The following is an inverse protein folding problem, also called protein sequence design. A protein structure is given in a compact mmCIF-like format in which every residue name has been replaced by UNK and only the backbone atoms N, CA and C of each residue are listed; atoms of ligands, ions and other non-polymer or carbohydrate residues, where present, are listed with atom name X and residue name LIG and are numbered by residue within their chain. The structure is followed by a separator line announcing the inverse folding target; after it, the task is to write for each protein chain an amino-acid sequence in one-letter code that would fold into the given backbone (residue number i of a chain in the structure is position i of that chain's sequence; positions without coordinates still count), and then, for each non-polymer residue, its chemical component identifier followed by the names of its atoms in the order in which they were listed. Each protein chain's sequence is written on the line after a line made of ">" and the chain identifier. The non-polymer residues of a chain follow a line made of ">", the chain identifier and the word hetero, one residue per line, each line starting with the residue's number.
data_IF_598397931069
#
_entry.id   IF_598397931069
#
_cell.length_a   1.000
_cell.length_b   1.000
_cell.length_c   1.000
_cell.angle_alpha   90.00
_cell.angle_beta   90.00
_cell.angle_gamma   90.00
#
_symmetry.space_group_name_H-M   'P 1'
#
loop_
_entity.id
_entity.type
_entity.pdbx_description
1 polymer ?
#
# COMPACT_ATOMS: atom_id res chain seq x y z
N UNK A 1 -12.34 8.72 -9.41
CA UNK A 1 -11.00 8.20 -8.93
C UNK A 1 -10.45 9.57 -9.33
N UNK A 2 -9.72 9.67 -7.25
CA UNK A 2 -9.10 10.93 -7.00
C UNK A 2 -7.97 10.89 -8.20
N UNK A 3 -6.98 11.81 -7.81
CA UNK A 3 -5.85 12.44 -8.81
C UNK A 3 -4.23 11.75 -8.28
N UNK A 4 -4.75 11.94 -6.79
CA UNK A 4 -3.42 11.16 -5.84
C UNK A 4 -3.64 9.58 -5.63
N UNK A 5 -2.68 9.04 -5.47
CA UNK A 5 -2.78 7.82 -4.46
C UNK A 5 -1.52 7.46 -3.61
N UNK A 6 -1.85 7.05 -2.58
CA UNK A 6 -1.35 6.88 -1.40
C UNK A 6 -1.52 5.45 -1.31
N UNK A 7 0.31 5.51 -1.39
CA UNK A 7 0.81 3.48 -0.95
C UNK A 7 1.07 3.24 0.09
N UNK A 8 0.46 2.78 1.08
CA UNK A 8 0.87 2.18 2.39
C UNK A 8 0.87 0.33 1.82
N UNK A 9 1.81 0.09 2.19
CA UNK A 9 2.30 -1.75 2.36
C UNK A 9 2.30 -1.84 3.71
N UNK A 10 1.51 -2.81 3.91
CA UNK A 10 1.23 -2.93 5.65
C UNK A 10 1.51 -4.40 5.75
N UNK A 11 2.23 -5.20 6.71
CA UNK A 11 2.27 -6.55 7.00
C UNK A 11 2.57 -6.49 8.78
N UNK A 12 1.48 -7.20 9.21
CA UNK A 12 1.35 -7.05 10.63
C UNK A 12 0.10 -7.26 10.68
N UNK A 13 -0.46 -6.63 12.17
CA UNK A 13 -1.42 -6.69 12.93
C UNK A 13 -2.18 -5.47 12.94
N UNK A 14 -3.36 -5.58 12.04
CA UNK A 14 -4.21 -4.04 11.94
C UNK A 14 -4.36 -3.25 13.80
N UNK A 15 -4.01 -2.44 13.46
CA UNK A 15 -4.34 -1.30 14.99
C UNK A 15 -5.97 -1.51 15.23
N UNK A 16 -6.22 -0.98 16.68
CA UNK A 16 -7.95 -1.28 17.07
C UNK A 16 -7.98 0.02 16.43
N UNK A 17 -7.56 1.17 16.12
CA UNK A 17 -8.39 2.07 15.47
C UNK A 17 -8.43 2.26 13.83
N UNK A 18 -7.92 1.15 13.36
CA UNK A 18 -8.17 1.16 12.13
C UNK A 18 -9.58 1.28 11.50
N UNK A 19 -10.80 1.24 11.97
CA UNK A 19 -11.97 1.62 11.56
C UNK A 19 -12.04 3.15 11.39
N UNK A 20 -11.74 3.72 12.98
CA UNK A 20 -11.61 5.54 12.73
C UNK A 20 -11.03 5.46 11.67
N UNK A 21 -9.80 5.40 11.57
CA UNK A 21 -8.91 5.45 10.15
C UNK A 21 -9.72 5.59 8.98
N UNK A 22 -9.82 4.40 8.51
CA UNK A 22 -11.02 4.43 7.23
C UNK A 22 -12.19 5.20 7.32
N UNK A 23 -12.80 5.52 8.36
CA UNK A 23 -13.53 6.65 8.43
C UNK A 23 -13.29 7.91 8.05
N UNK A 24 -11.91 8.52 8.46
CA UNK A 24 -11.07 9.62 7.92
C UNK A 24 -11.43 9.61 6.79
N UNK A 25 -11.01 8.79 5.87
CA UNK A 25 -10.47 9.16 4.68
C UNK A 25 -11.88 9.35 3.90
N UNK A 26 -12.58 9.39 4.47
CA UNK A 26 -14.05 10.08 3.22
C UNK A 26 -13.94 11.44 3.29
N UNK A 27 -13.69 12.32 4.07
CA UNK A 27 -13.29 13.22 4.17
C UNK A 27 -12.18 13.97 3.10
N UNK A 28 -11.10 12.62 2.55
CA UNK A 28 -9.95 13.21 2.16
C UNK A 28 -10.13 13.05 0.72
N UNK A 29 -9.66 13.67 -0.47
CA UNK A 29 -10.01 13.43 -2.11
C UNK A 29 -8.36 12.61 -2.50
N UNK A 30 -7.90 11.57 -1.60
CA UNK A 30 -6.58 10.62 -1.91
C UNK A 30 -7.47 9.05 -2.17
N UNK A 31 -7.10 8.50 -2.88
CA UNK A 31 -6.83 7.27 -3.31
C UNK A 31 -5.82 6.52 -2.02
N UNK A 32 -6.27 5.52 -1.25
CA UNK A 32 -5.52 4.94 -0.59
C UNK A 32 -5.28 3.02 -1.36
N UNK A 33 -3.87 3.08 -1.91
CA UNK A 33 -3.24 1.71 -1.98
C UNK A 33 -2.95 0.74 -0.58
N UNK A 34 -3.77 -0.21 -0.53
CA UNK A 34 -3.22 -0.60 1.45
C UNK A 34 -2.66 -2.65 0.61
N UNK A 35 -1.38 -2.19 0.27
CA UNK A 35 -0.72 -3.61 0.37
C UNK A 35 -0.95 -4.36 1.11
N UNK A 36 -1.48 -5.76 1.48
CA UNK A 36 -0.95 -6.30 2.69
C UNK A 36 -1.43 -7.93 2.21
N UNK A 37 -1.28 -8.75 3.48
CA UNK A 37 -1.67 -10.29 3.18
C UNK A 37 -2.60 -10.33 4.31
N UNK A 38 -3.33 -8.97 4.57
CA UNK A 38 -4.28 -9.45 5.80
C UNK A 38 -5.34 -9.41 4.75
N UNK A 39 -6.62 -10.51 5.50
CA UNK A 39 -8.27 -9.83 5.30
C UNK A 39 -8.68 -9.13 5.52
N UNK A 40 -9.21 -7.76 4.77
CA UNK A 40 -9.55 -6.32 5.37
C UNK A 40 -10.63 -6.06 4.78
N UNK A 41 -11.57 -5.90 5.51
CA UNK A 41 -13.24 -5.79 5.42
C UNK A 41 -13.19 -4.00 5.34
N UNK A 42 -13.84 -3.81 3.75
CA UNK A 42 -13.96 -2.34 4.13
C UNK A 42 -15.61 -2.01 3.50
N UNK A 43 -15.92 -0.92 4.77
CA UNK A 43 -17.62 -0.72 4.33
C UNK A 43 -17.49 -0.17 3.25
N UNK A 44 -18.61 -0.33 2.36
CA UNK A 44 -19.45 0.08 1.25
C UNK A 44 -19.36 1.60 0.83
N UNK A 45 -19.53 2.35 2.10
CA UNK A 45 -19.78 3.81 2.09
C UNK A 45 -17.55 4.01 1.37
N UNK A 46 -17.15 3.78 1.41
CA UNK A 46 -15.61 3.71 1.70
C UNK A 46 -15.33 3.68 0.26
N UNK A 47 -15.03 4.54 -0.51
CA UNK A 47 -14.67 4.18 -2.07
C UNK A 47 -13.48 4.23 -2.49
N UNK A 48 -12.59 5.07 -1.58
CA UNK A 48 -11.34 5.79 -1.78
C UNK A 48 -10.07 5.20 -1.54
N UNK A 49 -10.57 3.59 -0.96
CA UNK A 49 -9.65 2.65 -0.46
C UNK A 49 -9.51 1.45 -1.02
N UNK A 50 -8.59 1.03 -1.64
CA UNK A 50 -8.50 0.15 -2.07
C UNK A 50 -7.06 -1.07 -1.90
N UNK A 51 -7.97 -2.92 -1.54
CA UNK A 51 -6.54 -3.63 -1.06
C UNK A 51 -6.29 -4.19 -2.16
N UNK A 52 -5.10 -4.31 -1.92
CA UNK A 52 -4.42 -4.99 -2.98
C UNK A 52 -3.68 -6.45 -2.31
N UNK A 53 -3.72 -7.23 -2.38
CA UNK A 53 -3.57 -8.96 -1.66
C UNK A 53 -2.54 -9.31 -2.31
N UNK A 54 -1.14 -9.13 -1.44
CA UNK A 54 0.49 -9.92 -1.62
C UNK A 54 0.77 -10.06 -0.80
N UNK A 55 1.23 -11.35 -0.61
CA UNK A 55 1.90 -11.96 0.90
C UNK A 55 3.23 -11.46 0.45
N UNK A 56 4.03 -11.26 1.46
CA UNK A 56 5.17 -10.71 2.40
C UNK A 56 6.38 -11.41 0.86
N UNK A 57 5.69 -12.61 0.94
CA UNK A 57 6.89 -13.65 -0.15
C UNK A 57 6.81 -13.19 -1.57
N UNK A 58 5.03 -12.57 -1.81
CA UNK A 58 5.23 -11.83 -3.45
C UNK A 58 5.68 -11.04 -3.29
N UNK A 59 5.49 -10.21 -2.40
CA UNK A 59 6.36 -8.71 -2.83
C UNK A 59 7.78 -9.15 -2.67
N UNK A 60 8.49 -9.78 -1.58
CA UNK A 60 9.72 -9.83 -2.07
C UNK A 60 10.20 -9.94 -3.75
N UNK A 61 9.66 -11.14 -3.93
CA UNK A 61 9.75 -11.54 -5.41
C UNK A 61 9.51 -10.25 -6.61
N UNK A 62 7.96 -9.62 -6.11
CA UNK A 62 7.80 -8.28 -6.97
C UNK A 62 9.33 -7.45 -6.92
N UNK A 63 9.83 -6.97 -6.06
CA UNK A 63 11.05 -6.38 -5.82
C UNK A 63 12.45 -6.94 -6.34
N UNK A 64 12.21 -8.41 -6.56
CA UNK A 64 13.29 -8.77 -6.97
C UNK A 64 13.10 -8.75 -8.99
N UNK A 65 11.66 -8.76 -9.40
CA UNK A 65 11.55 -9.03 -10.65
C UNK A 65 11.84 -7.43 -11.42
N UNK A 66 11.39 -6.61 -10.49
CA UNK A 66 11.16 -4.94 -11.16
C UNK A 66 12.47 -3.92 -10.54
N UNK A 67 13.05 -4.61 -9.50
CA UNK A 67 14.21 -3.43 -8.95
C UNK A 67 15.46 -4.09 -9.48
N UNK A 68 15.74 -5.53 -8.61
CA UNK A 68 17.00 -5.69 -8.25
C UNK A 68 16.69 -7.21 -8.37
N UNK A 69 17.67 -8.42 -9.04
CA UNK A 69 17.35 -9.64 -8.83
C UNK A 69 17.91 -9.98 -7.63
N UNK A 70 18.91 -9.49 -7.02
CA UNK A 70 19.77 -9.38 -5.85
C UNK A 70 18.71 -9.27 -4.28
N UNK A 71 17.39 -8.31 -4.39
CA UNK A 71 17.58 -7.44 -3.19
C UNK A 71 16.93 -8.56 -2.42
N UNK A 72 17.54 -8.16 -1.27
CA UNK A 72 17.01 -9.27 0.24
C UNK A 72 16.20 -8.52 1.01
N UNK A 73 15.03 -8.70 1.15
CA UNK A 73 13.77 -7.99 2.18
C UNK A 73 14.07 -8.85 3.45
N UNK A 74 14.87 -8.57 4.31
CA UNK A 74 14.43 -9.96 5.61
C UNK A 74 13.28 -9.42 6.58
N UNK A 75 12.96 -8.22 6.38
CA UNK A 75 11.71 -8.05 7.14
C UNK A 75 10.75 -6.83 7.01
N UNK A 76 9.91 -6.93 7.12
CA UNK A 76 8.62 -5.28 6.65
C UNK A 76 9.41 -3.94 7.57
N UNK A 77 10.52 -4.48 8.19
CA UNK A 77 11.08 -2.71 9.03
C UNK A 77 11.77 -2.51 7.49
N UNK A 78 12.16 -3.02 6.85
CA UNK A 78 13.08 -2.83 6.11
C UNK A 78 12.35 -2.55 4.20
N UNK A 79 10.52 -2.88 4.30
CA UNK A 79 9.96 -2.16 3.26
C UNK A 79 9.98 -1.08 3.52
N UNK A 80 10.45 0.06 4.12
CA UNK A 80 10.31 1.45 4.18
C UNK A 80 11.60 2.25 3.62
N UNK A 81 12.77 1.28 3.24
CA UNK A 81 13.99 1.56 2.68
C UNK A 81 13.80 1.69 1.53
N UNK A 82 12.24 0.50 0.67
CA UNK A 82 12.33 0.70 -0.82
C UNK A 82 10.77 2.39 -1.13
N UNK A 83 10.63 2.81 -0.38
CA UNK A 83 9.42 3.83 -0.19
C UNK A 83 9.69 4.77 -1.75
N UNK A 84 10.72 5.49 -1.56
CA UNK A 84 11.28 5.90 -3.49
C UNK A 84 10.91 5.17 -4.55
N UNK A 85 11.06 3.82 -4.57
CA UNK A 85 10.85 3.15 -5.37
C UNK A 85 9.05 2.16 -5.79
N UNK A 86 7.93 2.65 -4.75
CA UNK A 86 6.90 2.62 -5.06
C UNK A 86 6.18 2.73 -6.04
N UNK A 87 6.39 3.73 -6.65
CA UNK A 87 6.21 3.99 -8.19
C UNK A 87 6.19 3.39 -8.92
N UNK A 88 7.37 2.70 -9.06
CA UNK A 88 7.63 1.73 -9.96
C UNK A 88 7.26 -0.05 -9.87
N UNK A 89 7.14 -0.20 -8.12
CA UNK A 89 6.71 -1.12 -7.67
C UNK A 89 5.39 -1.45 -7.95
N UNK A 90 4.49 -0.73 -7.69
CA UNK A 90 2.71 -0.76 -8.11
C UNK A 90 2.62 0.46 -9.28
N UNK A 91 3.60 0.42 -10.33
CA UNK A 91 3.20 1.03 -11.71
C UNK A 91 1.86 0.71 -12.05
N UNK A 92 1.47 -0.72 -12.19
CA UNK A 92 -0.28 -1.34 -12.54
C UNK A 92 -1.20 -0.54 -11.78
N UNK A 93 -1.04 -0.71 -10.28
CA UNK A 93 -2.22 -0.06 -9.66
C UNK A 93 -2.37 1.01 -9.65
N UNK A 94 -1.18 2.12 -9.90
CA UNK A 94 -1.01 3.49 -9.89
C UNK A 94 -1.40 3.65 -11.51
N UNK A 95 -1.42 3.58 -12.60
CA UNK A 95 -2.19 3.77 -13.99
C UNK A 95 -3.35 4.87 -13.51
N UNK A 96 -3.50 5.78 -14.30
CA UNK A 96 -4.41 6.64 -14.19
C UNK A 96 -4.34 8.25 -13.27
N UNK A 97 -3.27 7.73 -12.27
CA UNK A 97 -3.19 8.58 -11.34
C UNK A 97 -2.43 9.87 -11.67
N UNK A 98 -2.35 11.59 -11.49
CA UNK A 98 -0.97 12.13 -11.82
C UNK A 98 -0.23 12.14 -10.80
N UNK A 99 -0.12 11.76 -9.75
CA UNK A 99 0.54 11.85 -8.63
C UNK A 99 0.54 10.60 -7.94
N UNK A 100 1.56 10.47 -6.48
CA UNK A 100 1.48 9.35 -5.93
C UNK A 100 2.52 9.73 -4.88
N UNK A 101 1.78 9.06 -3.72
CA UNK A 101 2.45 9.31 -2.24
C UNK A 101 3.19 8.02 -1.57
N UNK A 102 3.61 8.02 -0.74
CA UNK A 102 4.04 6.77 0.26
C UNK A 102 3.59 7.00 1.73
N UNK A 103 2.66 5.89 1.94
CA UNK A 103 2.62 6.22 3.45
C UNK A 103 3.57 5.36 4.31
N UNK A 104 3.30 5.52 5.64
CA UNK A 104 4.33 4.78 6.84
C UNK A 104 3.96 3.38 6.56
N UNK A 105 5.06 2.60 7.23
CA UNK A 105 4.82 0.89 6.93
C UNK A 105 4.28 0.63 7.98
N UNK A 106 3.60 1.16 9.04
CA UNK A 106 2.97 1.04 10.42
C UNK A 106 1.97 2.68 10.53
N UNK A 107 0.67 2.28 10.37
CA UNK A 107 -0.71 2.98 10.71
C UNK A 107 -0.36 3.81 12.16
#
# INVERSE_FOLDING_TARGET
>A
MNKIALVIPFYGKLPPYFGLYLKSLKAIHIDVLFVTDLEVKIPPEITNFTVVNMTFAELQQHIRNVLDPNAVLLSTRKLCDYKPFYGKLFEKQLDGYADWAHGDCDL
#
